data_IF_958238356932
#
_entry.id   IF_958238356932
#
_cell.length_a   1.000
_cell.length_b   1.000
_cell.length_c   1.000
_cell.angle_alpha   90.00
_cell.angle_beta   90.00
_cell.angle_gamma   90.00
#
_symmetry.space_group_name_H-M   'P 1'
#
loop_
_entity.id
_entity.type
_entity.pdbx_description
1 polymer ?
#
# COMPACT_ATOMS: atom_id res chain seq x y z
N UNK A 1 11.25 5.29 -0.65
CA UNK A 1 10.23 5.50 0.38
C UNK A 1 9.00 4.98 0.37
N UNK A 2 8.57 5.85 -0.22
CA UNK A 2 7.05 6.06 -0.45
C UNK A 2 6.41 4.96 -0.49
N UNK A 3 7.03 3.45 -1.32
CA UNK A 3 6.68 2.39 -1.89
C UNK A 3 6.70 1.13 -1.10
N UNK A 4 7.63 1.55 0.16
CA UNK A 4 7.91 0.46 1.30
C UNK A 4 7.07 1.05 2.30
N UNK A 5 6.92 2.42 2.72
CA UNK A 5 5.61 3.01 3.74
C UNK A 5 4.30 2.48 3.26
N UNK A 6 4.00 3.16 2.23
CA UNK A 6 2.40 2.76 1.59
C UNK A 6 1.98 1.26 2.11
N UNK A 7 3.07 0.19 1.22
CA UNK A 7 2.57 -0.83 1.63
C UNK A 7 2.98 -1.72 2.71
N UNK A 8 3.79 -1.20 3.64
CA UNK A 8 3.54 -1.66 4.91
C UNK A 8 2.50 -1.47 5.98
N UNK A 9 2.17 -0.08 5.65
CA UNK A 9 1.11 0.88 6.43
C UNK A 9 -0.41 -0.13 5.62
N UNK A 10 -0.29 -0.48 5.03
CA UNK A 10 -1.62 -1.23 4.41
C UNK A 10 -1.49 -2.70 5.24
N UNK A 11 -0.43 -3.52 5.12
CA UNK A 11 0.09 -4.64 5.57
C UNK A 11 -1.05 -4.66 7.06
N UNK A 12 -0.35 -3.78 8.21
CA UNK A 12 -0.42 -3.32 9.41
C UNK A 12 -2.33 -2.76 9.36
N UNK A 13 -2.64 -1.84 8.53
CA UNK A 13 -3.90 -2.08 8.67
C UNK A 13 -5.49 -2.84 8.41
N UNK A 14 -4.69 -3.72 7.77
CA UNK A 14 -5.04 -5.36 7.19
C UNK A 14 -5.34 -5.90 8.75
N UNK A 15 -3.87 -6.26 9.32
CA UNK A 15 -3.86 -6.92 10.64
C UNK A 15 -4.69 -6.52 11.98
N UNK A 16 -4.65 -5.61 11.93
CA UNK A 16 -5.27 -4.57 12.85
C UNK A 16 -7.23 -4.82 12.05
N UNK A 17 -7.65 -4.57 11.36
CA UNK A 17 -9.00 -5.61 10.84
C UNK A 17 -8.89 -6.67 11.71
N UNK A 18 -7.78 -7.37 10.97
CA UNK A 18 -8.34 -8.87 11.29
C UNK A 18 -8.33 -9.09 13.00
N UNK A 19 -7.36 -8.63 13.68
CA UNK A 19 -7.70 -8.29 15.37
C UNK A 19 -8.97 -8.03 15.45
N UNK A 20 -10.06 -7.23 15.00
CA UNK A 20 -11.09 -6.36 15.72
C UNK A 20 -12.04 -7.71 15.09
N UNK A 21 -11.59 -8.77 14.05
CA UNK A 21 -12.91 -9.44 13.51
C UNK A 21 -14.35 -8.90 12.99
N UNK A 22 -15.46 -9.15 12.90
CA UNK A 22 -16.18 -8.45 12.34
C UNK A 22 -17.20 -7.07 13.36
N UNK A 23 -16.34 -6.45 14.12
CA UNK A 23 -16.19 -5.20 14.70
C UNK A 23 -15.10 -4.38 13.80
N UNK A 24 -14.04 -4.80 12.97
CA UNK A 24 -13.24 -4.48 12.08
C UNK A 24 -14.11 -4.11 10.67
N UNK A 25 -14.73 -4.24 10.61
CA UNK A 25 -16.05 -3.94 9.45
C UNK A 25 -16.67 -2.94 9.45
N UNK A 26 -17.09 -2.82 11.19
CA UNK A 26 -17.74 -1.55 11.01
C UNK A 26 -16.99 -0.36 10.86
N UNK A 27 -17.78 1.03 10.88
CA UNK A 27 -17.22 2.28 10.72
C UNK A 27 -16.86 2.52 11.98
N UNK A 28 -17.12 2.25 13.10
CA UNK A 28 -16.81 2.57 14.30
C UNK A 28 -16.15 2.72 15.12
N UNK A 29 -15.21 2.20 14.65
CA UNK A 29 -13.25 1.51 14.94
C UNK A 29 -12.39 2.42 13.97
N UNK A 30 -12.74 2.71 12.82
CA UNK A 30 -12.04 3.45 11.77
C UNK A 30 -11.57 2.97 11.07
N UNK A 31 -10.87 1.46 11.13
CA UNK A 31 -9.94 0.70 10.65
C UNK A 31 -10.19 0.41 9.32
N UNK A 32 -11.08 0.10 9.36
CA UNK A 32 -11.69 -0.27 7.78
C UNK A 32 -11.63 0.85 7.16
N UNK A 33 -12.21 2.22 7.13
CA UNK A 33 -11.93 3.61 6.68
C UNK A 33 -10.28 3.45 6.37
N UNK A 34 -9.08 3.30 7.28
CA UNK A 34 -8.16 3.29 6.97
C UNK A 34 -7.64 2.14 6.02
N UNK A 35 -8.02 1.12 6.13
CA UNK A 35 -7.50 0.00 4.93
C UNK A 35 -8.29 0.90 3.51
N UNK A 36 -9.04 1.04 3.31
CA UNK A 36 -9.63 1.66 2.50
C UNK A 36 -8.64 3.09 1.22
N UNK A 37 -8.91 3.77 2.81
CA UNK A 37 -7.71 5.02 2.29
C UNK A 37 -6.05 4.37 1.57
N UNK A 38 -5.74 3.48 2.58
CA UNK A 38 -4.08 3.14 2.35
C UNK A 38 -4.71 2.36 1.03
N UNK A 39 -5.43 1.62 0.41
CA UNK A 39 -5.31 0.79 -0.59
C UNK A 39 -5.32 2.24 -1.64
N UNK A 40 -6.10 3.11 -1.92
CA UNK A 40 -6.06 4.06 -2.78
C UNK A 40 -4.52 4.90 -2.77
N UNK A 41 -4.13 5.16 -1.53
CA UNK A 41 -2.78 5.78 -1.38
C UNK A 41 -1.56 4.66 -2.35
N UNK A 42 -1.79 3.68 -2.02
CA UNK A 42 -1.31 2.75 -2.11
C UNK A 42 -0.60 2.44 -4.18
N UNK A 43 -1.70 3.11 -4.76
CA UNK A 43 -2.14 2.89 -6.02
C UNK A 43 -1.90 4.34 -6.62
N UNK A 44 -2.08 5.38 -5.90
CA UNK A 44 -2.06 6.73 -6.64
C UNK A 44 -1.40 7.64 -7.05
N UNK A 45 -0.44 7.69 -6.50
CA UNK A 45 1.25 8.05 -7.18
C UNK A 45 2.34 6.85 -7.28
N UNK A 46 2.54 6.70 -8.59
CA UNK A 46 3.08 5.50 -9.04
C UNK A 46 3.07 4.14 -7.99
N UNK A 47 2.32 3.18 -8.73
CA UNK A 47 1.99 1.65 -8.15
C UNK A 47 3.30 1.52 -7.53
N UNK A 48 3.41 0.09 -7.41
CA UNK A 48 4.05 -0.52 -6.17
C UNK A 48 5.23 -1.27 -7.24
N UNK A 49 5.07 -1.22 -8.53
CA UNK A 49 6.04 -1.85 -9.47
C UNK A 49 6.35 -0.43 -10.33
N UNK A 50 5.42 0.10 -10.55
CA UNK A 50 6.20 1.54 -11.47
C UNK A 50 7.18 1.98 -10.13
N UNK A 51 7.54 2.09 -9.19
CA UNK A 51 8.67 2.27 -8.40
C UNK A 51 9.67 1.45 -8.14
N UNK A 52 9.20 -0.37 -8.34
CA UNK A 52 10.13 -1.47 -8.73
C UNK A 52 11.17 -0.44 -9.78
N UNK A 53 10.50 -0.71 -11.13
CA UNK A 53 10.50 -0.41 -12.47
C UNK A 53 11.98 0.70 -12.29
N UNK A 54 11.67 2.23 -11.86
CA UNK A 54 12.26 2.99 -11.27
C UNK A 54 13.31 2.94 -11.15
N UNK A 55 13.58 2.16 -9.78
CA UNK A 55 14.69 1.32 -9.39
C UNK A 55 15.81 0.83 -9.87
N UNK A 56 15.00 -0.46 -10.67
CA UNK A 56 15.80 -1.28 -11.66
C UNK A 56 16.60 -0.42 -12.53
N UNK A 57 16.06 0.56 -13.27
CA UNK A 57 16.38 1.38 -14.30
C UNK A 57 17.54 2.03 -13.49
N UNK A 58 17.33 2.84 -12.47
CA UNK A 58 18.51 3.21 -11.93
C UNK A 58 19.50 2.80 -11.29
N UNK A 59 19.81 1.23 -11.09
CA UNK A 59 20.50 0.13 -10.95
C UNK A 59 21.38 -0.54 -12.32
N UNK A 60 20.53 -0.70 -13.07
CA UNK A 60 20.99 -1.70 -14.73
C UNK A 60 21.29 -0.66 -15.89
N UNK A 61 20.56 1.02 -15.76
CA UNK A 61 20.72 1.70 -17.07
C UNK A 61 19.22 1.30 -18.24
N UNK A 62 19.24 -0.04 -17.75
CA UNK A 62 18.38 -0.46 -18.71
C UNK A 62 16.58 0.26 -18.76
N UNK A 63 15.66 0.31 -19.52
CA UNK A 63 14.45 0.78 -19.31
C UNK A 63 13.56 -0.67 -19.05
N UNK A 64 12.70 -1.03 -18.60
CA UNK A 64 11.70 -1.53 -18.31
C UNK A 64 10.32 -1.55 -18.30
N UNK A 65 9.89 -0.46 -19.38
CA UNK A 65 8.55 0.38 -18.74
C UNK A 65 8.13 -0.14 -20.37
N UNK A 66 7.16 -0.57 -20.56
CA UNK A 66 6.52 -0.92 -21.94
C UNK A 66 5.40 0.24 -22.18
#
# INVERSE_FOLDING_TARGET
MKRNNCGKALAIAREARDMHGGNGVSDEYGIIQHVMNLEAVNTYEGTHDVHALILGRGQTGLQAFV
#
